data_IF_408069392474
#
_entry.id   IF_408069392474
#
_cell.length_a   1.000
_cell.length_b   1.000
_cell.length_c   1.000
_cell.angle_alpha   90.00
_cell.angle_beta   90.00
_cell.angle_gamma   90.00
#
_symmetry.space_group_name_H-M   'P 1'
#
loop_
_entity.id
_entity.type
_entity.pdbx_description
1 polymer ?
#
# COMPACT_ATOMS: atom_id res chain seq x y z
N UNK A 1 3.51 -10.26 -10.89
CA UNK A 1 2.98 -8.73 -10.33
C UNK A 1 3.53 -9.72 -8.92
N UNK A 2 3.23 -8.65 -8.18
CA UNK A 2 3.18 -9.48 -6.56
C UNK A 2 1.71 -9.08 -6.46
N UNK A 3 1.16 -9.76 -5.30
CA UNK A 3 -0.45 -9.12 -4.59
C UNK A 3 0.01 -7.87 -3.67
N UNK A 4 -0.58 -6.58 -3.76
CA UNK A 4 -0.37 -5.57 -2.69
C UNK A 4 -1.27 -5.89 -1.36
N UNK A 5 -0.89 -5.95 -0.21
CA UNK A 5 -1.46 -6.07 0.77
C UNK A 5 -1.66 -5.17 1.40
N UNK A 6 -2.38 -4.59 2.74
CA UNK A 6 -2.86 -3.39 3.21
C UNK A 6 -2.32 -2.24 3.43
N UNK A 7 -0.68 -2.59 3.33
CA UNK A 7 -0.06 -1.34 3.56
C UNK A 7 0.46 -1.02 1.97
N UNK A 8 0.62 -1.50 1.33
CA UNK A 8 1.29 -1.51 0.15
C UNK A 8 -0.11 -0.19 -0.75
N UNK A 9 -1.19 -1.15 -0.46
CA UNK A 9 -2.78 -0.10 -0.87
C UNK A 9 -2.40 1.11 -0.02
N UNK A 10 -2.53 1.21 1.54
CA UNK A 10 -1.73 2.32 1.92
C UNK A 10 -1.47 3.22 1.09
N UNK A 11 0.11 2.68 0.78
CA UNK A 11 0.90 3.63 0.48
C UNK A 11 0.62 4.14 -0.73
N UNK A 12 0.53 3.35 -1.52
CA UNK A 12 0.00 3.76 -2.96
C UNK A 12 -1.43 5.19 -2.82
N UNK A 13 -2.33 4.77 -1.71
CA UNK A 13 -3.26 5.77 -1.69
C UNK A 13 -2.78 7.09 -1.09
N UNK A 14 -1.89 6.83 -0.05
CA UNK A 14 -1.42 8.02 0.76
C UNK A 14 -0.76 9.10 -0.18
N UNK A 15 0.18 7.88 -1.30
CA UNK A 15 0.96 8.91 -2.36
C UNK A 15 0.14 9.73 -3.34
N UNK A 16 -1.07 9.05 -3.73
CA UNK A 16 -1.74 9.69 -4.46
C UNK A 16 -2.12 11.08 -4.50
N UNK A 17 -2.61 10.83 -2.88
CA UNK A 17 -3.07 12.41 -2.21
C UNK A 17 -2.23 13.27 -1.63
N UNK A 18 -0.92 12.85 -1.60
CA UNK A 18 -0.06 13.98 -1.29
C UNK A 18 1.15 14.40 -2.75
N UNK A 19 1.21 13.61 -3.74
CA UNK A 19 1.93 13.44 -5.07
C UNK A 19 2.57 14.90 -5.72
N UNK A 20 1.73 15.72 -5.48
CA UNK A 20 1.71 17.12 -5.53
C UNK A 20 2.71 17.95 -4.79
N UNK A 21 2.50 17.97 -3.49
CA UNK A 21 3.65 17.88 -2.54
C UNK A 21 4.96 17.19 -2.60
N UNK A 22 5.15 16.07 -3.47
CA UNK A 22 6.14 15.28 -3.62
C UNK A 22 6.73 15.53 -5.25
N UNK A 23 5.80 16.36 -5.83
CA UNK A 23 6.86 16.77 -7.45
C UNK A 23 7.88 17.50 -7.26
N UNK A 24 9.13 16.56 -7.80
CA UNK A 24 10.09 17.86 -8.20
C UNK A 24 11.25 16.91 -7.76
N UNK A 25 12.66 17.77 -8.25
CA UNK A 25 14.04 16.56 -8.62
C UNK A 25 13.76 16.26 -6.56
N UNK A 26 14.44 15.24 -6.67
CA UNK A 26 15.16 14.64 -5.44
C UNK A 26 14.55 13.31 -4.82
N UNK A 27 15.41 12.83 -3.55
CA UNK A 27 14.57 11.45 -3.01
C UNK A 27 13.30 11.26 -2.01
N UNK A 28 12.29 12.51 -2.49
CA UNK A 28 11.40 12.38 -2.07
C UNK A 28 10.64 11.47 -1.65
N UNK A 29 10.35 10.22 -2.51
CA UNK A 29 9.66 9.13 -2.47
C UNK A 29 10.26 7.84 -1.04
N UNK A 30 11.41 8.18 0.10
CA UNK A 30 11.76 8.02 0.57
C UNK A 30 11.21 8.39 2.08
N UNK A 31 11.18 10.10 2.01
CA UNK A 31 10.63 10.84 2.95
C UNK A 31 8.97 10.42 2.87
N UNK A 32 7.91 10.23 1.96
CA UNK A 32 6.41 9.59 1.55
C UNK A 32 6.65 8.77 2.43
N UNK A 33 7.55 7.46 2.37
CA UNK A 33 6.91 6.34 2.91
C UNK A 33 7.23 6.51 4.25
N UNK A 34 8.30 7.01 4.97
CA UNK A 34 8.15 7.24 6.09
C UNK A 34 7.16 7.88 7.07
N UNK A 35 6.32 9.17 6.41
CA UNK A 35 5.52 9.97 7.06
C UNK A 35 4.54 8.78 6.83
N UNK A 36 3.98 7.92 5.52
CA UNK A 36 3.22 7.00 5.69
C UNK A 36 3.20 6.34 6.40
N UNK A 37 3.99 5.76 7.30
CA UNK A 37 4.59 4.21 7.52
C UNK A 37 4.02 5.06 9.38
N UNK A 38 4.33 6.03 9.43
CA UNK A 38 3.79 7.21 11.08
C UNK A 38 2.42 7.25 11.18
N UNK A 39 1.88 7.82 9.85
CA UNK A 39 0.39 7.65 10.21
C UNK A 39 -0.53 6.50 10.17
N UNK A 40 0.09 5.34 9.19
CA UNK A 40 -0.48 3.64 9.08
C UNK A 40 -0.34 3.23 10.77
N UNK A 41 0.57 3.44 11.29
CA UNK A 41 0.81 3.15 12.53
C UNK A 41 0.03 3.86 13.89
N UNK A 42 -0.63 5.43 13.66
CA UNK A 42 -1.56 5.98 13.93
C UNK A 42 -2.82 5.91 13.70
N UNK A 43 -2.79 4.88 12.73
CA UNK A 43 -4.32 4.87 12.19
C UNK A 43 -5.31 4.06 13.24
N UNK A 44 -6.65 4.82 13.35
CA UNK A 44 -7.62 4.32 14.03
C UNK A 44 -7.81 2.71 13.60
N UNK A 45 -8.29 1.75 14.55
CA UNK A 45 -8.37 0.32 14.17
C UNK A 45 -9.56 -0.02 12.79
N UNK A 46 -10.58 1.05 12.95
CA UNK A 46 -11.21 0.92 11.87
C UNK A 46 -10.92 0.90 10.53
N UNK A 47 -10.41 2.23 10.23
CA UNK A 47 -9.34 2.81 9.42
C UNK A 47 -8.33 1.57 8.94
N UNK A 48 -7.88 0.94 9.63
CA UNK A 48 -6.58 -0.04 9.20
C UNK A 48 -7.31 -0.99 9.19
N UNK A 49 -8.57 -1.98 9.63
CA UNK A 49 -9.42 -2.63 8.76
C UNK A 49 -9.76 -2.42 7.85
N UNK A 50 -10.76 -1.31 7.24
CA UNK A 50 -10.85 -1.18 6.15
C UNK A 50 -9.40 -1.83 5.16
N UNK A 51 -7.97 -1.27 4.91
CA UNK A 51 -6.82 -1.43 4.37
C UNK A 51 -7.06 -2.78 4.49
N UNK A 52 -7.17 -3.92 5.88
CA UNK A 52 -6.51 -4.89 5.66
C UNK A 52 -8.20 -5.80 4.67
N UNK A 53 -9.36 -5.40 4.93
CA UNK A 53 -10.55 -6.09 3.76
C UNK A 53 -10.00 -6.00 2.51
N UNK A 54 -9.38 -4.69 2.24
CA UNK A 54 -8.83 -4.48 0.82
C UNK A 54 -7.57 -5.19 0.64
N UNK A 55 -6.40 -5.48 1.60
CA UNK A 55 -5.58 -6.62 1.19
C UNK A 55 -5.92 -7.73 0.72
N UNK A 56 -6.90 -8.56 1.87
CA UNK A 56 -7.36 -9.96 1.59
C UNK A 56 -8.19 -9.96 -0.19
N UNK A 57 -9.20 -8.78 -0.23
CA UNK A 57 -9.39 -9.23 -1.25
C UNK A 57 -8.47 -9.37 -2.50
N UNK A 58 -7.73 -8.42 -2.87
CA UNK A 58 -6.64 -8.15 -3.52
C UNK A 58 -5.89 -9.25 -3.99
N UNK A 59 -5.45 -10.11 -2.85
CA UNK A 59 -5.10 -11.32 -2.09
C UNK A 59 -5.92 -12.60 -2.69
N UNK A 60 -7.26 -12.52 -2.88
CA UNK A 60 -7.73 -13.29 -3.35
C UNK A 60 -8.17 -13.04 -4.47
N UNK A 61 -8.28 -12.12 -5.26
CA UNK A 61 -8.35 -11.74 -6.99
C UNK A 61 -6.98 -12.09 -7.49
N UNK A 62 -6.12 -11.73 -6.81
CA UNK A 62 -4.68 -12.16 -6.95
C UNK A 62 -4.48 -13.89 -7.66
N UNK A 63 -4.95 -14.97 -6.76
CA UNK A 63 -5.20 -16.06 -6.46
C UNK A 63 -6.04 -16.38 -7.80
N UNK A 64 -7.30 -15.82 -7.91
CA UNK A 64 -7.85 -15.93 -9.26
C UNK A 64 -7.83 -16.30 -10.48
N UNK A 65 -6.60 -14.83 -10.70
CA UNK A 65 -5.87 -14.27 -11.57
C UNK A 65 -4.94 -14.87 -12.10
N UNK A 66 -4.27 -15.44 -11.21
CA UNK A 66 -2.73 -15.84 -11.36
C UNK A 66 -2.96 -16.98 -10.66
N UNK A 67 -3.52 -18.00 -10.92
CA UNK A 67 -3.45 -19.58 -9.73
C UNK A 67 -2.65 -20.37 -9.84
N UNK A 68 -1.34 -20.15 -11.02
CA UNK A 68 0.11 -21.03 -10.53
C UNK A 68 0.93 -20.12 -9.59
N UNK A 69 0.64 -18.83 -9.35
CA UNK A 69 1.88 -17.96 -8.73
C UNK A 69 2.36 -18.26 -7.73
N UNK A 70 3.54 -18.50 -7.16
CA UNK A 70 4.44 -18.77 -6.58
C UNK A 70 5.38 -17.92 -6.24
N UNK A 71 5.19 -17.76 -5.06
CA UNK A 71 6.22 -15.93 -4.78
C UNK A 71 8.10 -16.43 -4.74
N UNK A 72 8.73 -15.75 -6.09
CA UNK A 72 10.21 -15.87 -5.59
C UNK A 72 11.09 -15.00 -5.86
N UNK A 73 11.66 -15.13 -4.10
CA UNK A 73 12.56 -14.18 -3.58
C UNK A 73 13.51 -13.43 -4.40
#
# INVERSE_FOLDING_TARGET
PRPRNAWILYRSWYYENHKEEFKGPGNKMGHLSKLAAREWNSLPQEDRLYWDLRGVAEGLAHIQKYPDYKYRP
#
